data_IF_732497519484
#
_entry.id   IF_732497519484
#
_cell.length_a   1.000
_cell.length_b   1.000
_cell.length_c   1.000
_cell.angle_alpha   90.00
_cell.angle_beta   90.00
_cell.angle_gamma   90.00
#
_symmetry.space_group_name_H-M   'P 1'
#
loop_
_entity.id
_entity.type
_entity.pdbx_description
1 polymer ?
#
# COMPACT_ATOMS: atom_id res chain seq x y z
N UNK A 1 30.74 -28.41 19.32
CA UNK A 1 29.60 -27.93 19.98
C UNK A 1 29.61 -26.26 18.81
N UNK A 2 30.31 -25.11 18.74
CA UNK A 2 30.45 -24.04 18.12
C UNK A 2 29.25 -24.40 16.62
N UNK A 3 30.04 -25.36 15.92
CA UNK A 3 29.27 -25.68 14.30
C UNK A 3 27.60 -25.68 14.63
N UNK A 4 27.53 -26.41 16.01
CA UNK A 4 25.51 -26.92 15.86
C UNK A 4 25.01 -25.18 16.21
N UNK A 5 25.85 -24.46 17.11
CA UNK A 5 25.19 -23.24 17.59
C UNK A 5 25.20 -22.14 15.81
N UNK A 6 26.08 -22.16 15.17
CA UNK A 6 26.44 -21.94 14.11
C UNK A 6 25.26 -22.24 13.22
N UNK A 7 24.32 -23.28 12.99
CA UNK A 7 23.73 -23.84 12.41
C UNK A 7 22.79 -23.47 12.65
N UNK A 8 22.31 -23.60 13.90
CA UNK A 8 20.90 -22.93 14.70
C UNK A 8 20.83 -21.40 14.72
N UNK A 9 22.14 -20.94 14.34
CA UNK A 9 21.75 -19.50 14.01
C UNK A 9 21.14 -18.94 12.92
N UNK A 10 21.89 -19.90 11.75
CA UNK A 10 21.46 -19.54 10.67
C UNK A 10 20.19 -20.06 10.03
N UNK A 11 19.84 -21.25 10.53
CA UNK A 11 18.20 -21.41 10.86
C UNK A 11 17.23 -20.64 11.17
N UNK A 12 17.95 -19.54 12.29
CA UNK A 12 16.72 -18.65 13.29
C UNK A 12 16.76 -17.55 12.32
N UNK A 13 17.67 -17.56 11.49
CA UNK A 13 17.81 -16.12 10.67
C UNK A 13 16.52 -16.41 9.27
N UNK A 14 17.13 -17.18 8.68
CA UNK A 14 16.49 -18.02 7.63
C UNK A 14 14.46 -18.51 7.92
N UNK A 15 14.43 -18.07 9.60
CA UNK A 15 13.03 -18.26 9.75
C UNK A 15 12.61 -16.74 9.86
N UNK A 16 13.24 -16.06 10.15
CA UNK A 16 12.99 -14.53 10.71
C UNK A 16 12.65 -13.79 9.30
N UNK A 17 12.98 -14.04 7.99
CA UNK A 17 12.98 -13.41 7.22
C UNK A 17 11.58 -14.48 6.10
N UNK A 18 11.28 -15.28 6.81
CA UNK A 18 10.09 -15.58 6.07
C UNK A 18 8.95 -15.16 6.44
N UNK A 19 9.06 -14.81 7.57
CA UNK A 19 7.72 -14.16 8.62
C UNK A 19 7.34 -12.62 7.93
N UNK A 20 8.35 -11.98 7.43
CA UNK A 20 8.41 -10.30 6.93
C UNK A 20 8.10 -10.70 5.54
N UNK A 21 7.77 -11.56 4.82
CA UNK A 21 7.55 -11.94 3.54
C UNK A 21 6.41 -12.53 3.38
N UNK A 22 5.34 -12.44 4.34
CA UNK A 22 4.17 -13.05 4.63
C UNK A 22 3.33 -11.96 4.90
N UNK A 23 3.78 -10.56 4.92
CA UNK A 23 2.62 -9.43 5.30
C UNK A 23 1.87 -9.23 4.21
N UNK A 24 0.58 -8.83 4.07
CA UNK A 24 -0.62 -9.13 3.09
C UNK A 24 -0.05 -7.13 2.41
N UNK A 25 0.20 -7.38 1.32
CA UNK A 25 -0.11 -6.36 0.31
C UNK A 25 -1.08 -5.28 1.12
N UNK A 26 -0.50 -4.00 2.03
CA UNK A 26 -1.96 -3.34 2.14
C UNK A 26 -2.39 -2.21 0.83
N UNK A 27 -3.54 -2.48 0.25
CA UNK A 27 -4.25 -1.80 -0.84
C UNK A 27 -5.43 -0.83 -0.32
N UNK A 28 -5.26 0.66 -1.05
CA UNK A 28 -6.04 1.31 -0.60
C UNK A 28 -7.08 2.10 -1.72
N UNK A 29 -8.02 2.38 -1.54
CA UNK A 29 -8.82 2.80 -2.75
C UNK A 29 -9.00 4.05 -2.44
N UNK A 30 -8.37 4.83 -3.25
CA UNK A 30 -9.11 6.47 -2.75
C UNK A 30 -10.05 7.16 -4.20
N UNK A 31 -11.19 7.17 -3.96
CA UNK A 31 -12.47 8.05 -4.76
C UNK A 31 -12.45 9.47 -4.50
N UNK A 32 -12.02 10.09 -5.45
CA UNK A 32 -12.36 11.57 -5.63
C UNK A 32 -13.29 11.88 -6.44
N UNK A 33 -14.09 13.40 -5.93
CA UNK A 33 -14.77 13.81 -7.14
C UNK A 33 -14.30 14.19 -8.67
N UNK A 34 -13.34 15.27 -8.18
CA UNK A 34 -12.63 16.03 -9.68
C UNK A 34 -10.96 16.31 -9.24
N UNK A 35 -9.95 16.02 -10.07
CA UNK A 35 -8.73 16.37 -10.16
C UNK A 35 -8.53 17.29 -11.28
N UNK A 36 -9.45 17.93 -11.48
CA UNK A 36 -9.14 19.29 -12.13
C UNK A 36 -8.77 20.51 -11.54
N UNK A 37 -8.57 20.95 -10.25
CA UNK A 37 -7.83 21.97 -9.57
C UNK A 37 -6.31 21.11 -9.11
N UNK A 38 -5.35 21.74 -9.40
CA UNK A 38 -3.96 21.57 -8.77
C UNK A 38 -3.98 21.07 -7.43
N UNK A 39 -4.79 21.76 -6.61
CA UNK A 39 -4.80 21.24 -4.93
C UNK A 39 -4.78 19.97 -4.89
N UNK A 40 -6.22 19.54 -5.62
CA UNK A 40 -6.87 17.93 -5.24
C UNK A 40 -5.26 16.83 -5.79
N UNK A 41 -4.74 17.53 -7.11
CA UNK A 41 -3.61 16.41 -7.38
C UNK A 41 -2.80 16.81 -6.22
N UNK A 42 -2.24 17.67 -5.88
CA UNK A 42 -1.25 17.50 -4.97
C UNK A 42 -1.45 16.80 -3.62
N UNK A 43 -2.40 17.15 -2.91
CA UNK A 43 -3.64 16.47 -1.37
C UNK A 43 -2.90 14.76 -2.03
N UNK A 44 -3.90 14.26 -3.20
CA UNK A 44 -3.30 12.78 -4.17
C UNK A 44 -1.89 12.52 -3.68
N UNK A 45 -1.37 13.17 -4.23
CA UNK A 45 0.05 13.33 -4.73
C UNK A 45 1.14 13.20 -2.86
N UNK A 46 0.73 13.85 -2.31
CA UNK A 46 1.18 13.48 -1.09
C UNK A 46 0.65 12.31 -0.12
N UNK A 47 -0.58 12.07 -0.17
CA UNK A 47 -1.20 10.72 0.32
C UNK A 47 -0.16 9.61 -0.52
N UNK A 48 -0.37 9.50 -1.71
CA UNK A 48 -0.02 8.36 -2.54
C UNK A 48 1.69 7.95 -2.03
N UNK A 49 2.35 8.83 -2.45
CA UNK A 49 3.70 9.20 -1.91
C UNK A 49 4.24 8.39 -0.47
N UNK A 50 3.07 9.27 0.68
CA UNK A 50 3.60 8.52 1.82
C UNK A 50 2.73 7.01 2.33
N UNK A 51 2.15 6.67 1.83
CA UNK A 51 1.53 5.27 1.59
C UNK A 51 2.37 4.54 1.04
N UNK A 52 2.66 4.31 -0.46
CA UNK A 52 3.85 3.74 -1.27
C UNK A 52 4.78 3.67 -0.40
N UNK A 53 5.85 4.97 0.30
CA UNK A 53 6.72 4.60 1.27
C UNK A 53 6.48 3.99 2.66
N UNK A 54 5.45 3.33 2.83
CA UNK A 54 5.03 2.24 4.34
C UNK A 54 4.67 1.20 3.28
N UNK A 55 4.87 0.82 2.52
CA UNK A 55 4.64 -0.71 1.52
C UNK A 55 2.80 -0.84 1.53
N UNK A 56 1.98 0.58 1.21
CA UNK A 56 1.19 0.29 0.62
C UNK A 56 0.99 0.77 -0.84
N UNK A 57 -0.35 -0.08 -1.51
CA UNK A 57 -0.26 0.27 -2.91
C UNK A 57 -1.80 0.97 -2.77
N UNK A 58 -1.54 2.48 -3.73
CA UNK A 58 -3.10 3.35 -3.83
C UNK A 58 -3.77 2.90 -5.08
N UNK A 59 -4.86 2.87 -5.07
CA UNK A 59 -5.83 3.13 -6.26
C UNK A 59 -5.93 4.28 -6.10
N UNK A 60 -6.06 5.68 -7.34
CA UNK A 60 -6.84 6.52 -7.21
C UNK A 60 -7.70 6.64 -8.67
N UNK A 61 -9.35 7.03 -8.21
CA UNK A 61 -10.39 6.82 -9.34
C UNK A 61 -10.45 8.54 -9.28
N UNK A 62 -10.59 9.11 -10.08
CA UNK A 62 -11.82 10.31 -10.21
C UNK A 62 -12.95 10.24 -10.84
N UNK A 63 -14.11 10.37 -10.05
CA UNK A 63 -15.51 10.38 -10.28
C UNK A 63 -15.64 11.76 -11.73
N UNK A 64 -14.95 12.78 -11.78
CA UNK A 64 -15.12 13.62 -12.67
C UNK A 64 -16.84 14.47 -12.28
N UNK A 65 -17.00 14.74 -11.12
CA UNK A 65 -18.26 15.36 -11.07
C UNK A 65 -19.47 14.57 -11.14
N UNK A 66 -19.28 13.30 -11.38
CA UNK A 66 -19.96 12.33 -11.80
C UNK A 66 -20.70 11.16 -10.39
N UNK A 67 -21.45 11.24 -9.80
CA UNK A 67 -22.06 10.96 -8.06
C UNK A 67 -22.32 9.51 -8.96
N UNK A 68 -22.91 9.05 -9.71
CA UNK A 68 -23.66 7.57 -10.29
C UNK A 68 -21.87 7.13 -10.03
N UNK A 69 -21.17 7.20 -10.57
CA UNK A 69 -19.40 7.45 -11.40
C UNK A 69 -18.65 7.16 -9.68
N UNK A 70 -18.86 7.74 -8.95
CA UNK A 70 -18.17 7.93 -7.77
C UNK A 70 -19.04 6.86 -6.74
N UNK A 71 -20.36 6.42 -6.68
CA UNK A 71 -20.96 5.54 -5.87
C UNK A 71 -20.06 4.23 -6.39
N UNK A 72 -20.10 3.56 -7.76
CA UNK A 72 -19.61 2.36 -8.35
C UNK A 72 -18.02 2.77 -8.18
N UNK A 73 -17.34 3.23 -7.53
CA UNK A 73 -16.40 3.22 -7.29
C UNK A 73 -15.89 3.43 -5.90
N UNK A 74 -16.63 3.24 -5.15
CA UNK A 74 -16.81 3.22 -3.74
C UNK A 74 -17.13 1.81 -3.50
N UNK A 75 -18.40 0.84 -4.16
CA UNK A 75 -18.69 -0.40 -3.99
C UNK A 75 -17.46 -1.53 -5.06
N UNK A 76 -16.61 -1.22 -5.84
CA UNK A 76 -15.67 -2.08 -6.52
C UNK A 76 -14.60 -2.22 -5.73
#
# INVERSE_FOLDING_TARGET
>A
MKIKNILLTLCTSLLLTNVAAHAKEVKIGMAIDDLRLERWQKDRDIFVKKAESLGAKVFVQSANGNEETQMSQIEN
#
